data_IF_698426738304
#
_entry.id   IF_698426738304
#
_cell.length_a   1.000
_cell.length_b   1.000
_cell.length_c   1.000
_cell.angle_alpha   90.00
_cell.angle_beta   90.00
_cell.angle_gamma   90.00
#
_symmetry.space_group_name_H-M   'P 1'
#
loop_
_entity.id
_entity.type
_entity.pdbx_description
1 polymer ?
#
# COMPACT_ATOMS: atom_id res chain seq x y z
N UNK A 1 3.22 -3.07 -16.55
CA UNK A 1 1.74 -3.12 -16.53
C UNK A 1 1.38 -1.79 -17.56
N UNK A 2 0.68 -1.50 -18.28
CA UNK A 2 0.19 -0.12 -18.83
C UNK A 2 -0.88 -0.05 -18.73
N UNK A 3 -1.35 1.44 -18.18
CA UNK A 3 -3.12 1.81 -18.02
C UNK A 3 -2.98 2.82 -18.88
N UNK A 4 -4.33 3.32 -19.21
CA UNK A 4 -4.80 4.43 -20.27
C UNK A 4 -5.47 5.02 -19.09
N UNK A 5 -4.97 6.82 -19.37
CA UNK A 5 -5.85 7.39 -18.21
C UNK A 5 -6.54 8.61 -18.82
N UNK A 6 -7.69 9.15 -18.85
CA UNK A 6 -8.08 10.54 -19.09
C UNK A 6 -7.74 11.51 -18.01
N UNK A 7 -7.13 12.59 -18.45
CA UNK A 7 -6.80 13.97 -17.60
C UNK A 7 -7.82 15.00 -17.92
N UNK A 8 -8.25 15.28 -17.12
CA UNK A 8 -8.93 17.04 -18.22
C UNK A 8 -7.14 17.98 -18.69
N UNK A 9 -7.29 19.15 -19.75
CA UNK A 9 -5.99 19.92 -20.13
C UNK A 9 -5.51 20.60 -18.92
N UNK A 10 -6.45 20.89 -17.82
CA UNK A 10 -5.55 21.44 -16.70
C UNK A 10 -4.48 20.65 -15.78
N UNK A 11 -5.39 19.95 -15.85
CA UNK A 11 -3.57 18.66 -15.13
C UNK A 11 -2.24 18.61 -16.30
N UNK A 12 -3.04 18.20 -17.20
CA UNK A 12 -1.96 17.82 -18.40
C UNK A 12 -0.84 18.98 -18.45
N UNK A 13 -1.59 20.77 -18.12
CA UNK A 13 -0.68 21.84 -18.22
C UNK A 13 -0.02 21.62 -16.88
N UNK A 14 -0.39 21.52 -15.75
CA UNK A 14 0.26 21.42 -14.46
C UNK A 14 1.14 20.72 -14.52
N UNK A 15 1.01 19.28 -15.01
CA UNK A 15 2.19 18.04 -15.03
C UNK A 15 3.53 18.53 -15.84
N UNK A 16 2.69 19.36 -16.81
CA UNK A 16 4.14 19.55 -18.15
C UNK A 16 5.24 20.84 -17.13
N UNK A 17 4.23 21.62 -16.28
CA UNK A 17 5.33 22.56 -15.15
C UNK A 17 6.14 21.94 -14.19
N UNK A 18 5.64 21.06 -14.16
CA UNK A 18 6.22 19.90 -13.46
C UNK A 18 7.56 19.25 -13.67
N UNK A 19 7.52 18.88 -14.75
CA UNK A 19 8.02 18.07 -15.76
C UNK A 19 9.35 18.92 -16.19
N UNK A 20 9.38 20.03 -16.17
CA UNK A 20 10.11 21.27 -16.77
C UNK A 20 11.14 21.57 -15.35
N UNK A 21 10.21 22.19 -14.29
CA UNK A 21 10.52 22.39 -12.77
C UNK A 21 11.42 21.23 -12.33
N UNK A 22 10.92 19.69 -12.39
CA UNK A 22 11.68 19.02 -11.48
C UNK A 22 13.21 18.05 -12.42
N UNK A 23 12.65 18.40 -13.80
CA UNK A 23 13.56 17.44 -14.70
C UNK A 23 13.16 16.00 -14.80
N UNK A 24 12.14 15.57 -14.51
CA UNK A 24 11.40 14.23 -14.46
C UNK A 24 10.10 14.22 -15.69
N UNK A 25 10.50 12.97 -16.01
CA UNK A 25 9.25 12.56 -16.98
C UNK A 25 8.23 12.68 -16.39
N UNK A 26 6.96 12.45 -17.30
CA UNK A 26 4.99 12.66 -16.84
C UNK A 26 4.91 11.32 -16.06
N UNK A 27 5.71 9.86 -16.39
CA UNK A 27 5.68 8.97 -16.02
C UNK A 27 6.19 8.63 -15.14
N UNK A 28 6.90 9.18 -14.31
CA UNK A 28 7.52 9.12 -12.91
C UNK A 28 6.66 9.85 -12.39
N UNK A 29 6.13 11.24 -12.66
CA UNK A 29 5.31 12.01 -11.65
C UNK A 29 4.31 11.78 -11.48
N UNK A 30 3.60 10.79 -12.64
CA UNK A 30 2.42 10.04 -12.06
C UNK A 30 2.82 8.80 -11.12
N UNK A 31 3.74 8.02 -11.39
CA UNK A 31 4.15 6.78 -10.82
C UNK A 31 4.26 7.55 -9.15
N UNK A 32 5.27 8.42 -8.87
CA UNK A 32 4.87 9.01 -7.61
C UNK A 32 3.93 9.56 -6.74
N UNK A 33 2.82 10.10 -7.43
CA UNK A 33 1.94 10.78 -6.97
C UNK A 33 0.56 9.50 -6.70
N UNK A 34 1.05 8.18 -7.64
CA UNK A 34 0.28 7.32 -7.22
C UNK A 34 0.71 6.40 -5.74
N UNK A 35 1.79 6.26 -5.59
CA UNK A 35 2.53 5.84 -4.73
C UNK A 35 2.36 6.64 -3.42
N UNK A 36 1.97 7.95 -3.18
CA UNK A 36 1.92 8.77 -2.47
C UNK A 36 0.00 8.48 -1.98
N UNK A 37 -0.49 8.76 -2.65
CA UNK A 37 -1.70 8.40 -2.58
C UNK A 37 -2.19 7.13 -2.66
N UNK A 38 -1.21 5.73 -2.23
CA UNK A 38 -2.07 4.80 -2.20
C UNK A 38 -1.01 4.76 -0.36
N UNK A 39 -0.22 4.70 -0.26
CA UNK A 39 0.28 5.06 1.33
C UNK A 39 -0.38 6.10 2.00
N UNK A 40 -1.24 6.97 1.04
CA UNK A 40 -2.29 7.59 2.35
C UNK A 40 -3.54 6.86 2.84
N UNK A 41 -3.63 6.33 1.83
CA UNK A 41 -5.30 5.25 1.76
C UNK A 41 -5.35 4.29 2.10
N UNK A 42 -4.46 2.86 1.66
CA UNK A 42 -4.24 1.72 2.24
C UNK A 42 -4.16 1.65 4.04
N UNK A 43 -4.44 1.25 4.49
CA UNK A 43 -4.54 1.13 6.03
C UNK A 43 -2.75 0.17 6.00
N UNK A 44 -2.07 0.83 6.38
CA UNK A 44 -0.83 0.21 6.67
C UNK A 44 -1.21 -0.98 7.94
N UNK A 45 -1.22 -2.32 7.82
CA UNK A 45 -1.47 -3.27 8.46
C UNK A 45 0.11 -3.27 9.29
N UNK A 46 0.62 -2.56 10.41
CA UNK A 46 1.90 -2.38 10.63
C UNK A 46 2.04 -4.50 11.48
N UNK A 47 2.88 -4.82 10.22
CA UNK A 47 3.03 -6.70 10.15
C UNK A 47 4.17 -6.56 11.84
N UNK A 48 4.45 -5.53 12.30
CA UNK A 48 5.05 -5.64 13.73
C UNK A 48 4.21 -5.43 14.87
N UNK A 49 3.40 -6.34 15.27
CA UNK A 49 2.25 -6.04 16.84
C UNK A 49 1.18 -5.96 15.87
N UNK A 50 0.87 -6.51 14.89
CA UNK A 50 -0.43 -6.83 14.43
C UNK A 50 -1.61 -7.83 14.91
N UNK A 51 -0.74 -8.87 15.69
CA UNK A 51 -1.72 -9.69 17.00
C UNK A 51 -1.85 -8.81 18.27
N UNK A 52 -1.07 -7.51 18.32
CA UNK A 52 -0.76 -7.08 19.83
C UNK A 52 -2.70 -6.61 20.05
N UNK A 53 -3.21 -6.05 19.00
CA UNK A 53 -4.31 -6.07 19.09
C UNK A 53 -5.53 -6.99 19.06
N UNK A 54 -5.35 -8.04 18.66
CA UNK A 54 -6.09 -9.55 18.11
C UNK A 54 -6.29 -9.69 19.60
N UNK A 55 -7.91 -9.69 19.92
CA UNK A 55 -8.37 -10.51 20.95
C UNK A 55 -9.30 -12.07 20.49
N UNK A 56 -8.85 -13.38 21.28
CA UNK A 56 -8.92 -13.18 22.33
C UNK A 56 -7.06 -12.92 22.10
N UNK A 57 -6.14 -12.08 22.99
CA UNK A 57 -4.95 -12.64 23.60
C UNK A 57 -4.58 -14.18 23.66
N UNK A 58 -4.09 -14.62 22.85
CA UNK A 58 -4.30 -16.36 23.02
C UNK A 58 -2.37 -16.11 23.10
N UNK A 59 -1.86 -17.33 23.98
CA UNK A 59 -0.43 -17.55 24.10
C UNK A 59 0.20 -17.84 22.74
N UNK A 60 1.17 -17.85 21.88
CA UNK A 60 0.98 -17.98 20.44
C UNK A 60 1.86 -19.76 20.67
N UNK A 61 2.33 -20.27 21.49
CA UNK A 61 2.92 -21.79 21.80
C UNK A 61 1.71 -21.79 22.10
N UNK A 62 0.64 -22.08 23.22
CA UNK A 62 -1.22 -22.72 23.11
C UNK A 62 -1.82 -23.07 21.80
N UNK A 63 -1.98 -21.39 20.98
CA UNK A 63 -2.45 -21.66 19.72
C UNK A 63 -1.46 -22.46 18.78
N UNK A 64 -0.60 -22.61 18.38
CA UNK A 64 0.51 -23.20 17.60
C UNK A 64 -0.30 -24.70 18.77
N UNK A 65 0.25 -25.30 19.35
CA UNK A 65 -0.74 -26.67 20.16
C UNK A 65 -1.69 -26.98 19.59
N UNK A 66 -3.04 -25.83 20.11
CA UNK A 66 -4.06 -26.12 19.43
C UNK A 66 -4.13 -26.41 18.05
N UNK A 67 -3.26 -25.87 16.97
CA UNK A 67 -3.77 -25.66 15.68
C UNK A 67 -2.84 -27.59 15.23
N UNK A 68 -2.13 -28.01 15.91
CA UNK A 68 -1.15 -29.35 15.62
C UNK A 68 -2.00 -30.08 15.72
N UNK A 69 -2.90 -30.03 17.23
CA UNK A 69 -3.51 -31.12 17.65
C UNK A 69 -4.93 -31.56 16.75
N UNK A 70 -5.17 -30.39 15.54
CA UNK A 70 -6.49 -30.54 14.49
C UNK A 70 -5.88 -31.98 13.61
N UNK A 71 -4.38 -31.72 13.59
CA UNK A 71 -3.97 -32.50 12.13
C UNK A 71 -3.27 -34.09 12.58
N UNK A 72 -3.25 -34.56 14.78
CA UNK A 72 -3.32 -36.06 14.45
C UNK A 72 -4.62 -36.83 14.77
N UNK A 73 -5.08 -36.99 13.46
CA UNK A 73 -6.42 -38.18 13.82
C UNK A 73 -5.55 -39.12 12.46
#
# INVERSE_FOLDING_TARGET
MRTIIDLPAAQIEALRRLEERDSVSRAELIRQAVAEYVVKHVEHIDAFGAWKGRKPKVDGVTYQQKLRDEWER
#
